data_IF_365606614780
#
_entry.id   IF_365606614780
#
_cell.length_a   1.000
_cell.length_b   1.000
_cell.length_c   1.000
_cell.angle_alpha   90.00
_cell.angle_beta   90.00
_cell.angle_gamma   90.00
#
_symmetry.space_group_name_H-M   'P 1'
#
loop_
_entity.id
_entity.type
_entity.pdbx_description
1 polymer ?
#
# COMPACT_ATOMS: atom_id res chain seq x y z
N UNK A 1 -9.19 -7.25 8.26
CA UNK A 1 -7.54 -8.18 8.11
C UNK A 1 -6.71 -7.17 7.86
N UNK A 2 -5.28 -7.45 8.36
CA UNK A 2 -4.63 -7.19 8.36
C UNK A 2 -3.51 -7.74 8.68
N UNK A 3 -2.25 -8.06 7.09
CA UNK A 3 -1.07 -8.53 7.27
C UNK A 3 0.20 -8.22 6.86
N UNK A 4 1.33 -8.07 7.19
CA UNK A 4 2.80 -8.37 7.27
C UNK A 4 3.31 -9.21 6.98
N UNK A 5 4.67 -8.67 6.10
CA UNK A 5 5.56 -9.74 5.78
C UNK A 5 6.84 -9.05 5.89
N UNK A 6 8.15 -9.97 6.58
CA UNK A 6 9.25 -9.13 5.48
C UNK A 6 10.08 -10.53 4.98
N UNK A 7 10.68 -10.04 3.99
CA UNK A 7 11.33 -11.17 3.00
C UNK A 7 12.69 -11.08 3.64
N UNK A 8 13.85 -11.96 3.42
CA UNK A 8 15.24 -11.96 3.78
C UNK A 8 15.96 -11.15 2.87
N UNK A 9 15.92 -10.27 1.86
CA UNK A 9 16.28 -9.17 1.13
C UNK A 9 15.73 -7.49 1.78
N UNK A 10 15.12 -8.02 3.02
CA UNK A 10 14.62 -6.23 3.21
C UNK A 10 13.30 -5.68 3.09
N UNK A 11 12.79 -6.63 2.05
CA UNK A 11 11.42 -5.92 1.73
C UNK A 11 10.38 -6.21 2.92
N UNK A 12 10.12 -4.90 3.03
CA UNK A 12 8.60 -5.22 4.22
C UNK A 12 7.22 -4.73 3.60
N UNK A 13 6.56 -5.75 3.85
CA UNK A 13 4.88 -5.09 3.65
C UNK A 13 3.75 -5.32 3.99
N UNK A 14 2.98 -4.72 4.21
CA UNK A 14 1.61 -4.81 5.34
C UNK A 14 0.79 -4.19 4.62
N UNK A 15 -0.69 -4.54 4.47
CA UNK A 15 -1.88 -4.27 4.20
C UNK A 15 -2.68 -4.35 5.28
N UNK A 16 -3.73 -3.58 5.51
CA UNK A 16 -5.15 -3.45 6.27
C UNK A 16 -6.60 -3.14 5.51
N UNK A 17 -7.18 -4.31 5.49
CA UNK A 17 -8.55 -4.35 4.69
C UNK A 17 -9.60 -3.56 6.30
N UNK A 18 -9.81 -2.70 5.65
CA UNK A 18 -10.95 -2.06 5.97
C UNK A 18 -12.08 -1.96 5.35
N UNK A 19 -13.44 -2.43 6.16
CA UNK A 19 -14.78 -2.17 5.84
C UNK A 19 -15.02 -0.70 6.18
N UNK A 20 -14.85 -0.37 5.03
CA UNK A 20 -15.52 1.61 5.25
C UNK A 20 -17.14 1.99 5.51
N UNK A 21 -17.82 2.15 6.46
CA UNK A 21 -19.44 2.19 6.43
C UNK A 21 -19.88 3.08 5.86
N UNK A 22 -20.10 2.36 4.32
CA UNK A 22 -20.79 2.93 3.37
C UNK A 22 -21.86 2.25 2.45
N UNK A 23 -23.38 2.18 2.99
CA UNK A 23 -23.97 1.38 2.31
C UNK A 23 -24.22 0.16 2.17
N UNK A 24 -25.15 -0.28 2.12
CA UNK A 24 -25.88 -1.77 2.24
C UNK A 24 -24.69 -2.96 1.96
N UNK A 25 -23.57 -2.89 0.92
CA UNK A 25 -22.60 -3.56 0.92
C UNK A 25 -21.16 -2.65 1.22
N UNK A 26 -20.86 -2.42 2.61
CA UNK A 26 -19.73 -2.22 2.89
C UNK A 26 -18.98 -2.14 1.95
N UNK A 27 -17.88 -1.05 1.11
CA UNK A 27 -16.71 -0.93 0.53
C UNK A 27 -15.58 -1.30 1.22
N UNK A 28 -15.05 -2.17 0.54
CA UNK A 28 -13.89 -2.93 0.89
C UNK A 28 -12.82 -2.24 0.36
N UNK A 29 -12.53 -1.56 1.21
CA UNK A 29 -11.28 -0.59 0.98
C UNK A 29 -9.70 -1.11 1.68
N UNK A 30 -8.94 -1.80 0.99
CA UNK A 30 -7.27 -2.06 1.42
C UNK A 30 -6.56 -0.58 1.60
N UNK A 31 -5.67 -0.36 2.78
CA UNK A 31 -4.89 0.45 2.55
C UNK A 31 -3.84 -0.17 3.36
N UNK A 32 -2.77 -0.37 2.36
CA UNK A 32 -1.41 -1.10 2.33
C UNK A 32 -0.12 -0.19 2.10
N UNK A 33 1.04 -0.61 2.93
CA UNK A 33 2.48 -0.70 1.83
C UNK A 33 3.39 -1.57 2.06
N UNK A 34 4.45 -0.82 1.32
CA UNK A 34 5.27 -2.02 0.90
C UNK A 34 6.97 -0.97 1.02
N UNK A 35 7.70 -1.63 1.20
CA UNK A 35 9.08 -1.04 1.72
C UNK A 35 10.24 -1.93 0.82
N UNK A 36 11.18 -1.13 0.06
CA UNK A 36 12.37 -2.33 -0.77
C UNK A 36 13.83 -0.91 -0.57
N UNK A 37 14.80 -2.05 -0.61
CA UNK A 37 15.64 -1.19 -0.96
C UNK A 37 15.93 -1.23 -2.19
N UNK A 38 16.47 -0.18 -2.94
CA UNK A 38 16.45 0.23 -4.58
C UNK A 38 17.65 -0.68 -4.68
N UNK A 39 18.21 -0.91 -6.06
CA UNK A 39 19.75 -1.62 -6.10
C UNK A 39 20.57 -0.35 -6.31
N UNK A 40 20.31 1.17 -5.59
CA UNK A 40 20.95 2.42 -5.71
C UNK A 40 21.56 2.37 -4.28
N UNK A 41 20.78 1.89 -2.88
CA UNK A 41 20.94 1.69 -1.99
C UNK A 41 19.73 2.57 -1.07
N UNK A 42 18.98 3.06 -1.88
CA UNK A 42 17.83 4.18 -1.14
C UNK A 42 16.43 3.00 -0.90
N UNK A 43 16.16 3.69 0.49
CA UNK A 43 14.81 3.06 1.03
C UNK A 43 13.65 3.16 0.24
N UNK A 44 13.24 2.51 -0.89
CA UNK A 44 11.89 2.54 -1.44
C UNK A 44 10.64 3.05 -0.64
N UNK A 45 9.83 3.47 -0.30
CA UNK A 45 8.59 3.47 0.76
C UNK A 45 7.57 3.27 -0.88
N UNK A 46 6.31 2.69 -0.73
CA UNK A 46 5.32 2.78 -1.68
C UNK A 46 3.85 2.46 -0.48
N UNK A 47 2.70 3.61 -0.10
CA UNK A 47 1.71 3.42 0.21
C UNK A 47 0.73 3.36 -0.90
N UNK A 48 -0.28 2.53 -0.27
CA UNK A 48 -1.60 2.34 -1.31
C UNK A 48 -2.56 2.30 -0.69
N UNK A 49 -3.93 3.09 -1.41
CA UNK A 49 -4.72 2.49 -1.01
C UNK A 49 -5.74 2.05 -2.46
N UNK A 50 -6.61 0.62 -2.32
CA UNK A 50 -7.28 0.04 -2.70
C UNK A 50 -8.57 0.27 -2.76
N UNK A 51 -9.81 0.51 -3.28
CA UNK A 51 -10.88 1.01 -3.24
C UNK A 51 -11.92 1.08 -4.20
N UNK A 52 -12.85 1.02 -4.57
CA UNK A 52 -13.58 1.46 -5.60
C UNK A 52 -13.25 2.13 -7.18
N UNK A 53 -12.56 2.79 -7.02
CA UNK A 53 -11.22 3.64 -7.84
C UNK A 53 -10.33 2.64 -7.97
N UNK A 54 -9.87 1.76 -8.03
CA UNK A 54 -8.91 0.86 -8.22
C UNK A 54 -7.81 0.90 -7.03
N UNK A 55 -6.45 1.02 -7.56
CA UNK A 55 -5.15 0.42 -6.68
C UNK A 55 -4.42 2.13 -6.97
N UNK A 56 -4.23 2.81 -5.61
CA UNK A 56 -3.77 4.32 -6.06
C UNK A 56 -2.50 4.34 -5.17
N UNK A 57 -1.68 4.51 -5.71
CA UNK A 57 -0.19 4.19 -5.32
C UNK A 57 0.59 5.56 -4.79
N UNK A 58 1.33 6.21 -4.01
CA UNK A 58 1.97 6.90 -3.39
C UNK A 58 3.12 6.90 -2.76
N UNK A 59 3.55 7.96 -2.86
CA UNK A 59 5.43 7.56 -2.46
C UNK A 59 6.26 8.49 -3.12
N UNK A 60 7.19 8.90 -2.03
CA UNK A 60 8.54 10.24 -2.86
C UNK A 60 8.96 10.25 -4.23
N UNK A 61 8.82 8.79 -4.34
CA UNK A 61 9.40 8.34 -6.23
C UNK A 61 8.50 7.89 -7.09
N UNK A 62 7.23 8.04 -6.99
CA UNK A 62 6.44 8.31 -7.97
C UNK A 62 6.27 9.35 -8.41
N UNK A 63 5.36 9.85 -9.76
CA UNK A 63 5.68 10.82 -10.01
C UNK A 63 4.29 11.42 -10.13
N UNK A 64 3.71 12.50 -8.97
CA UNK A 64 2.84 12.90 -8.62
C UNK A 64 2.43 13.97 -9.99
N UNK A 65 0.71 13.51 -9.88
CA UNK A 65 0.75 14.66 -11.34
C UNK A 65 0.48 15.96 -11.07
N UNK A 66 0.79 16.92 -11.97
CA UNK A 66 0.85 18.41 -11.97
C UNK A 66 -0.33 18.72 -11.49
#
# INVERSE_FOLDING_TARGET
FHFSYETGNGIKAQEEGELKPGGEEGIQSAVGSYSYTAPDGTEIKVEYTADENGFVPVGDHLPTSP
#
